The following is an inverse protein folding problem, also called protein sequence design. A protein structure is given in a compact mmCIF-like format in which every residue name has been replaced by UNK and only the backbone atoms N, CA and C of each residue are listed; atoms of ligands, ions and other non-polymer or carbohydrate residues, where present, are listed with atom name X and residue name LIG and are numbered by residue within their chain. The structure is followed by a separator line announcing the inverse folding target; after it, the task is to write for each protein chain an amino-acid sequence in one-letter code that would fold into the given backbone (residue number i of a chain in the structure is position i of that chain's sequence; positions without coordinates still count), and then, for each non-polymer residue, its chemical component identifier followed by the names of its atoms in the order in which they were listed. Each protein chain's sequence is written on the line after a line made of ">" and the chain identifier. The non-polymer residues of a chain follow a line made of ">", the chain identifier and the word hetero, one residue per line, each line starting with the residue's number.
data_IF_434149470823
#
_entry.id   IF_434149470823
#
_cell.length_a   1.000
_cell.length_b   1.000
_cell.length_c   1.000
_cell.angle_alpha   90.00
_cell.angle_beta   90.00
_cell.angle_gamma   90.00
#
_symmetry.space_group_name_H-M   'P 1'
#
loop_
_entity.id
_entity.type
_entity.pdbx_description
1 polymer ?
#
# COMPACT_ATOMS: atom_id res chain seq x y z
N UNK A 1 -5.95 12.85 15.83
CA UNK A 1 -6.60 12.63 16.61
C UNK A 1 -6.28 11.25 17.21
N UNK A 2 -6.81 10.91 17.86
CA UNK A 2 -7.07 9.52 18.43
C UNK A 2 -7.11 8.49 17.78
N UNK A 3 -7.94 8.23 16.81
CA UNK A 3 -7.85 7.35 15.52
C UNK A 3 -6.32 6.82 15.08
N UNK A 4 -5.62 7.78 14.40
CA UNK A 4 -4.04 7.02 14.06
C UNK A 4 -3.58 6.48 15.05
N UNK A 5 -3.72 6.72 16.51
CA UNK A 5 -2.87 6.13 17.61
C UNK A 5 -3.15 4.88 18.13
N UNK A 6 -4.77 4.46 17.96
CA UNK A 6 -5.27 3.24 17.84
C UNK A 6 -4.90 2.33 16.90
N UNK A 7 -5.24 2.73 15.63
CA UNK A 7 -4.76 2.06 14.90
C UNK A 7 -3.33 1.32 14.48
N UNK A 8 -2.41 2.45 14.74
CA UNK A 8 -0.85 1.82 14.96
C UNK A 8 -0.82 0.64 16.17
N UNK A 9 -1.59 0.95 17.34
CA UNK A 9 -1.47 0.23 18.61
C UNK A 9 -1.75 -1.49 18.20
N UNK A 10 -3.06 -1.48 17.41
CA UNK A 10 -3.48 -2.54 16.91
C UNK A 10 -2.37 -3.26 15.60
N UNK A 11 -1.71 -2.48 14.68
CA UNK A 11 -1.13 -2.94 13.78
C UNK A 11 -0.13 -3.58 14.20
N UNK A 12 0.90 -2.87 15.41
CA UNK A 12 1.34 -3.50 16.53
C UNK A 12 1.05 -4.47 17.12
N UNK A 13 0.39 -4.70 17.25
CA UNK A 13 -0.21 -6.21 18.09
C UNK A 13 -0.21 -7.16 17.32
N UNK A 14 -0.88 -7.22 16.12
CA UNK A 14 -1.24 -8.15 14.78
C UNK A 14 0.09 -8.88 14.26
N UNK A 15 0.98 -7.68 14.21
CA UNK A 15 2.22 -8.14 13.76
C UNK A 15 3.07 -9.47 14.42
N UNK A 16 4.08 -10.47 13.93
CA UNK A 16 5.19 -10.55 14.39
C UNK A 16 6.70 -9.77 14.67
N UNK A 17 6.24 -9.90 16.17
CA UNK A 17 7.76 -9.31 16.42
C UNK A 17 9.29 -9.32 16.43
N UNK A 18 9.33 -10.72 15.68
CA UNK A 18 10.39 -11.49 15.41
C UNK A 18 11.06 -10.79 13.96
N UNK A 19 10.25 -10.77 12.82
CA UNK A 19 10.32 -10.54 12.01
C UNK A 19 9.64 -9.32 11.21
N UNK A 20 8.78 -8.79 11.75
CA UNK A 20 7.70 -7.88 11.37
C UNK A 20 8.28 -6.23 11.83
N UNK A 21 8.10 -4.99 11.57
CA UNK A 21 8.21 -3.93 11.73
C UNK A 21 7.06 -3.06 10.75
N UNK A 22 6.10 -2.00 11.29
CA UNK A 22 5.48 -1.55 11.30
C UNK A 22 5.88 0.06 11.13
N UNK A 23 5.58 0.65 10.30
CA UNK A 23 5.73 1.95 10.18
C UNK A 23 4.80 2.75 9.54
N UNK A 24 4.27 3.28 10.29
CA UNK A 24 2.52 4.25 10.24
C UNK A 24 3.05 5.75 9.69
N UNK A 25 2.03 5.59 8.69
CA UNK A 25 1.92 6.58 7.80
C UNK A 25 1.04 7.33 8.20
N UNK A 26 1.41 9.54 8.66
CA UNK A 26 0.43 10.06 9.05
C UNK A 26 -0.83 10.55 8.15
N UNK A 27 -0.99 10.52 7.33
CA UNK A 27 -2.12 10.77 6.12
C UNK A 27 -1.18 10.40 4.58
N UNK A 28 -1.78 11.69 3.79
CA UNK A 28 -0.76 11.76 2.60
C UNK A 28 0.61 12.06 2.84
N UNK A 29 1.38 11.10 2.42
CA UNK A 29 2.82 11.45 2.25
C UNK A 29 2.99 12.85 1.36
N UNK A 30 4.29 13.56 1.65
CA UNK A 30 4.91 14.51 0.26
C UNK A 30 4.68 14.12 -1.12
N UNK A 31 4.25 14.81 -1.91
CA UNK A 31 3.76 14.44 -3.06
C UNK A 31 5.23 14.84 -3.98
N UNK A 32 6.54 13.87 -4.15
CA UNK A 32 7.76 13.92 -4.66
C UNK A 32 7.84 14.51 -6.00
N UNK A 33 6.71 14.34 -6.91
CA UNK A 33 6.86 14.90 -8.66
C UNK A 33 6.81 15.96 -8.24
N UNK A 34 6.33 16.69 -7.74
CA UNK A 34 5.54 18.50 -7.05
C UNK A 34 6.87 18.44 -6.64
N UNK A 35 7.27 18.07 -5.37
CA UNK A 35 7.86 19.24 -4.52
C UNK A 35 9.73 19.44 -4.93
N UNK A 36 9.98 20.41 -4.45
CA UNK A 36 11.27 21.09 -4.57
C UNK A 36 11.98 19.61 -3.97
N UNK A 37 13.52 19.46 -4.15
CA UNK A 37 14.22 18.45 -3.55
C UNK A 37 14.28 18.97 -2.33
N UNK A 38 14.58 20.23 -2.04
CA UNK A 38 14.94 20.56 -0.29
C UNK A 38 13.81 20.00 0.33
N UNK A 39 12.85 20.57 -0.21
CA UNK A 39 11.61 20.00 0.53
C UNK A 39 11.24 18.46 1.03
N UNK A 40 11.70 18.05 -0.01
CA UNK A 40 11.67 16.47 0.07
C UNK A 40 12.88 16.00 1.29
N UNK A 41 13.53 16.66 1.41
CA UNK A 41 14.60 16.16 2.34
C UNK A 41 14.71 17.05 3.65
N UNK A 42 13.76 17.70 3.59
CA UNK A 42 12.99 18.55 4.94
C UNK A 42 12.37 17.83 5.53
N UNK A 43 11.63 16.60 4.56
CA UNK A 43 9.99 15.69 5.04
C UNK A 43 10.81 14.91 6.46
N UNK A 44 9.99 15.13 7.23
CA UNK A 44 10.56 14.05 8.37
C UNK A 44 10.10 12.25 8.31
N UNK A 45 8.76 12.16 7.29
CA UNK A 45 8.51 11.12 6.66
C UNK A 45 9.43 10.38 6.06
N UNK A 46 10.12 10.88 5.00
CA UNK A 46 10.67 10.92 3.84
C UNK A 46 12.02 10.65 4.88
N UNK A 47 12.56 11.26 5.98
CA UNK A 47 14.25 11.09 6.09
C UNK A 47 13.47 9.31 7.36
N UNK A 48 12.47 9.32 7.61
CA UNK A 48 12.52 8.16 9.09
C UNK A 48 11.89 7.03 8.15
N UNK A 49 11.23 7.15 6.56
CA UNK A 49 11.71 6.09 5.50
C UNK A 49 13.25 5.55 4.96
N UNK A 50 13.90 6.63 4.82
CA UNK A 50 15.46 6.27 4.49
C UNK A 50 15.69 5.26 5.90
N UNK A 51 15.71 5.94 6.62
CA UNK A 51 16.33 5.65 8.17
C UNK A 51 15.72 4.31 8.86
N UNK A 52 14.48 4.01 8.19
CA UNK A 52 13.95 2.24 9.10
C UNK A 52 14.29 1.55 7.82
N UNK A 53 14.35 1.73 6.57
CA UNK A 53 14.31 0.69 5.94
C UNK A 53 16.24 0.37 5.66
N UNK A 54 16.73 1.53 6.20
CA UNK A 54 18.43 1.03 5.98
C UNK A 54 19.27 1.27 4.98
N UNK A 55 18.64 2.40 4.28
CA UNK A 55 19.50 2.70 2.89
C UNK A 55 19.62 4.21 2.74
N UNK A 56 20.74 4.25 1.88
CA UNK A 56 20.93 6.03 1.27
C UNK A 56 21.36 5.89 0.50
N UNK A 57 21.67 7.33 -0.49
CA UNK A 57 21.76 7.78 -1.22
C UNK A 57 23.39 7.59 -1.74
N UNK A 58 23.87 6.98 -2.90
CA UNK A 58 25.21 7.14 -3.25
C UNK A 58 26.03 6.09 -2.71
N UNK A 59 26.34 5.14 -3.62
CA UNK A 59 27.46 4.16 -3.84
C UNK A 59 28.53 4.68 -4.06
N UNK A 60 30.12 3.23 -4.20
CA UNK A 60 31.20 4.17 -4.63
C UNK A 60 31.27 4.18 -6.10
N UNK A 61 30.51 3.58 -7.00
CA UNK A 61 30.21 3.60 -8.64
C UNK A 61 29.34 4.86 -8.71
N UNK A 62 28.32 5.53 -8.28
CA UNK A 62 27.15 6.10 -8.58
C UNK A 62 26.63 7.53 -7.06
N UNK A 63 27.23 7.95 -7.14
CA UNK A 63 26.57 9.24 -6.44
C UNK A 63 25.23 9.45 -6.12
N UNK A 64 24.39 8.86 -7.22
CA UNK A 64 22.88 8.85 -7.04
C UNK A 64 22.36 7.88 -7.11
N UNK A 65 22.81 6.42 -6.89
CA UNK A 65 22.25 5.24 -6.80
C UNK A 65 21.68 5.01 -5.84
N UNK A 66 20.96 4.20 -5.42
CA UNK A 66 20.61 3.80 -3.59
C UNK A 66 21.52 2.90 -3.31
N UNK A 67 22.26 3.11 -2.23
CA UNK A 67 22.67 2.37 -1.51
C UNK A 67 21.87 1.33 -0.83
N UNK A 68 21.80 -0.19 -1.23
CA UNK A 68 20.92 -0.97 -0.62
C UNK A 68 22.07 -2.17 0.84
N UNK A 69 23.29 -1.81 0.65
CA UNK A 69 24.46 -2.62 1.16
C UNK A 69 23.40 -2.74 3.06
N UNK A 70 22.95 -2.13 3.05
CA UNK A 70 22.56 -2.25 4.74
C UNK A 70 21.12 -2.27 4.85
N UNK A 71 20.17 -2.56 3.71
CA UNK A 71 18.45 -2.75 3.56
C UNK A 71 18.36 -4.03 4.49
N UNK A 72 17.47 -3.74 5.43
CA UNK A 72 16.82 -3.86 6.76
C UNK A 72 16.00 -5.07 6.71
N UNK A 73 14.96 -4.95 5.25
CA UNK A 73 14.08 -5.91 5.29
C UNK A 73 13.84 -6.42 3.70
N UNK A 74 13.81 -7.67 3.97
CA UNK A 74 13.42 -8.45 2.38
C UNK A 74 12.21 -7.71 1.66
N UNK A 75 11.27 -7.55 2.07
CA UNK A 75 9.99 -7.24 2.22
C UNK A 75 9.15 -5.80 2.75
N UNK A 76 9.12 -4.73 1.61
CA UNK A 76 8.43 -3.73 2.04
C UNK A 76 6.91 -3.36 1.46
N UNK A 77 6.03 -3.44 2.35
CA UNK A 77 4.36 -3.74 1.88
C UNK A 77 3.63 -2.60 2.24
N UNK A 78 2.77 -2.38 1.16
CA UNK A 78 2.43 -0.60 1.49
C UNK A 78 0.98 -1.43 2.14
N UNK A 79 0.59 -1.28 3.08
CA UNK A 79 -1.09 -1.08 3.51
C UNK A 79 -1.86 -0.18 3.63
N UNK A 80 -2.66 0.08 3.13
CA UNK A 80 -3.47 1.00 3.17
C UNK A 80 -5.24 0.54 2.74
N UNK A 81 -6.03 1.39 2.67
CA UNK A 81 -7.22 0.79 3.05
C UNK A 81 -8.05 0.61 1.45
N UNK A 82 -9.13 0.79 1.42
CA UNK A 82 -9.48 -0.10 0.13
C UNK A 82 -10.52 1.11 -0.55
N UNK A 83 -10.31 2.27 -0.15
CA UNK A 83 -11.36 3.37 -0.36
C UNK A 83 -10.02 4.39 -1.36
N UNK A 84 -10.89 5.64 -2.02
CA UNK A 84 -10.16 6.69 -2.91
C UNK A 84 -8.84 7.20 -2.36
N UNK A 85 -8.75 7.24 -0.49
CA UNK A 85 -7.98 8.03 -0.27
C UNK A 85 -6.62 6.89 0.22
N UNK A 86 -6.95 5.80 0.32
CA UNK A 86 -5.92 4.48 0.11
C UNK A 86 -5.29 4.57 -0.89
N UNK A 87 -5.87 4.28 -1.97
CA UNK A 87 -5.61 4.15 -3.67
C UNK A 87 -4.77 5.68 -3.70
N UNK A 88 -4.82 6.95 -3.39
CA UNK A 88 -4.19 8.31 -3.32
C UNK A 88 -2.73 7.70 -2.74
N UNK A 89 -2.88 7.44 -1.01
CA UNK A 89 -1.59 7.38 -0.50
C UNK A 89 -0.95 6.36 -1.18
N UNK A 90 -1.46 5.10 -1.25
CA UNK A 90 -0.85 3.67 -2.14
C UNK A 90 0.14 4.33 -3.48
N UNK A 91 -0.63 5.39 -4.44
CA UNK A 91 -0.23 6.50 -5.42
C UNK A 91 1.47 7.02 -4.91
N UNK A 92 1.24 7.79 -3.70
CA UNK A 92 1.82 8.51 -3.73
C UNK A 92 3.19 7.87 -3.05
N UNK A 93 3.58 6.78 -2.34
CA UNK A 93 4.21 5.58 -2.04
C UNK A 93 5.36 5.33 -3.27
N UNK A 94 4.26 4.83 -4.04
CA UNK A 94 4.59 4.27 -5.34
C UNK A 94 5.12 5.38 -6.02
N UNK A 95 4.97 6.39 -6.00
CA UNK A 95 5.61 7.76 -7.07
C UNK A 95 6.98 7.69 -5.91
N UNK A 96 6.86 7.88 -4.58
CA UNK A 96 8.23 8.12 -4.26
C UNK A 96 9.59 6.92 -3.68
N UNK A 97 8.95 5.43 -4.35
CA UNK A 97 9.78 4.44 -4.30
C UNK A 97 10.16 4.64 -5.94
N UNK A 98 9.18 4.98 -6.63
CA UNK A 98 9.76 4.82 -8.11
C UNK A 98 10.88 6.39 -8.57
N UNK A 99 10.82 7.42 -8.02
CA UNK A 99 11.39 8.02 -8.01
C UNK A 99 12.84 8.56 -7.18
N UNK A 100 13.15 8.10 -6.28
CA UNK A 100 14.28 7.84 -4.97
C UNK A 100 14.47 6.29 -4.69
N UNK A 101 13.97 5.51 -4.94
CA UNK A 101 13.95 3.85 -4.44
C UNK A 101 13.80 2.61 -5.54
N UNK A 102 14.25 3.19 -6.86
CA UNK A 102 13.77 2.87 -8.12
C UNK A 102 14.78 1.39 -8.15
N UNK A 103 15.48 0.91 -7.42
CA UNK A 103 16.44 -0.30 -7.16
C UNK A 103 15.78 -1.20 -6.08
N UNK A 104 14.58 -0.53 -5.87
CA UNK A 104 14.07 -1.88 -4.47
C UNK A 104 12.83 -2.39 -4.95
N UNK A 105 12.39 -1.76 -6.56
CA UNK A 105 11.36 -2.07 -7.02
C UNK A 105 11.88 -3.41 -7.82
N UNK A 106 12.84 -2.88 -9.01
CA UNK A 106 13.78 -3.95 -9.51
C UNK A 106 14.74 -4.97 -8.61
N UNK A 107 14.96 -5.15 -7.67
CA UNK A 107 14.95 -6.16 -7.02
C UNK A 107 14.11 -6.65 -6.20
N UNK A 108 12.54 -5.96 -6.27
CA UNK A 108 11.38 -7.35 -6.06
C UNK A 108 11.07 -6.73 -5.09
N UNK A 109 11.60 -5.58 -4.00
CA UNK A 109 11.38 -5.64 -2.63
C UNK A 109 10.06 -4.83 -1.87
N UNK A 110 9.40 -4.30 -3.28
CA UNK A 110 8.10 -3.36 -2.78
C UNK A 110 7.03 -4.40 -3.13
N UNK A 111 5.77 -4.29 -2.52
CA UNK A 111 4.81 -5.19 -2.44
C UNK A 111 3.59 -4.46 -1.70
N UNK A 112 2.37 -4.22 -2.48
CA UNK A 112 1.00 -3.64 -2.08
C UNK A 112 0.27 -5.14 -1.19
N UNK A 113 -0.26 -4.66 -0.05
CA UNK A 113 -0.97 -5.58 0.71
C UNK A 113 -2.66 -6.23 -0.20
N UNK A 114 -3.41 -6.90 0.31
CA UNK A 114 -4.77 -7.13 -0.54
C UNK A 114 -5.26 -7.55 0.28
N UNK A 115 -5.87 -6.89 1.50
CA UNK A 115 -6.84 -6.86 2.65
C UNK A 115 -8.07 -7.78 1.78
N UNK A 116 -8.97 -8.61 2.54
CA UNK A 116 -10.19 -9.02 2.07
C UNK A 116 -10.93 -8.23 2.36
N UNK A 117 -11.96 -8.16 0.76
CA UNK A 117 -13.22 -7.10 0.98
C UNK A 117 -14.37 -7.66 2.15
N UNK A 118 -14.61 -8.66 2.17
CA UNK A 118 -15.80 -9.14 2.87
C UNK A 118 -15.67 -10.02 3.88
N UNK A 119 -16.35 -10.12 5.18
CA UNK A 119 -16.25 -11.61 5.88
C UNK A 119 -17.65 -12.19 6.22
N UNK A 120 -17.87 -12.68 5.66
CA UNK A 120 -18.74 -14.16 5.40
C UNK A 120 -18.94 -15.03 7.05
N UNK A 121 -20.23 -14.94 7.86
CA UNK A 121 -20.05 -14.95 9.27
C UNK A 121 -21.33 -16.38 9.50
N UNK A 122 -21.19 -17.19 9.57
CA UNK A 122 -22.11 -18.12 9.84
C UNK A 122 -22.41 -19.46 11.46
N UNK A 123 -22.63 -18.55 12.97
CA UNK A 123 -22.57 -19.47 13.73
C UNK A 123 -20.86 -18.82 14.24
N UNK A 124 -20.22 -19.53 14.65
CA UNK A 124 -18.61 -19.51 14.61
C UNK A 124 -17.79 -19.65 13.73
N UNK A 125 -18.50 -19.97 12.65
CA UNK A 125 -17.91 -20.32 11.06
C UNK A 125 -17.87 -18.68 10.23
N UNK A 126 -16.13 -18.47 9.71
CA UNK A 126 -16.05 -17.01 9.11
C UNK A 126 -15.09 -17.72 8.14
N UNK A 127 -15.66 -16.97 6.75
CA UNK A 127 -14.64 -16.89 5.71
C UNK A 127 -14.52 -15.81 4.76
N UNK A 128 -13.55 -15.37 4.86
CA UNK A 128 -13.17 -14.18 3.66
C UNK A 128 -12.89 -14.27 2.73
N UNK A 129 -13.45 -13.30 1.82
CA UNK A 129 -13.28 -12.77 0.57
C UNK A 129 -12.79 -11.78 0.03
N UNK A 130 -12.43 -12.02 -1.08
CA UNK A 130 -11.46 -10.45 -1.91
C UNK A 130 -12.24 -9.96 -2.93
N UNK A 131 -13.27 -10.92 -3.18
CA UNK A 131 -14.36 -10.43 -4.55
C UNK A 131 -15.66 -10.79 -4.13
N UNK A 132 -16.35 -10.15 -4.70
CA UNK A 132 -18.16 -10.08 -4.96
C UNK A 132 -18.80 -11.73 -5.20
N UNK A 133 -17.67 -12.17 -6.43
CA UNK A 133 -18.02 -13.66 -6.91
C UNK A 133 -17.56 -14.83 -5.47
N UNK A 134 -16.75 -14.85 -5.03
CA UNK A 134 -15.84 -15.79 -3.92
C UNK A 134 -17.26 -15.38 -2.84
N UNK A 135 -17.71 -13.86 -2.29
CA UNK A 135 -18.66 -13.64 -1.44
C UNK A 135 -20.52 -14.28 -1.62
N UNK A 136 -20.41 -14.34 -3.15
CA UNK A 136 -21.74 -15.08 -3.29
C UNK A 136 -21.84 -16.51 -3.13
N UNK A 137 -20.68 -17.10 -3.69
CA UNK A 137 -20.34 -18.50 -4.03
C UNK A 137 -20.17 -18.74 -2.20
N UNK A 138 -19.34 -18.39 -1.58
CA UNK A 138 -19.43 -18.98 -0.32
C UNK A 138 -21.41 -18.57 0.68
N UNK A 139 -21.62 -17.56 0.46
CA UNK A 139 -23.08 -17.04 1.02
C UNK A 139 -23.82 -18.26 0.28
N UNK A 140 -23.34 -18.44 -0.68
CA UNK A 140 -24.68 -20.02 -1.14
C UNK A 140 -24.66 -21.39 -0.38
N UNK A 141 -23.04 -21.45 -0.44
CA UNK A 141 -22.93 -22.56 0.27
C UNK A 141 -22.72 -23.06 1.45
N UNK A 142 -22.96 -21.78 2.38
CA UNK A 142 -22.91 -21.98 3.91
C UNK A 142 -24.83 -21.51 4.06
N UNK A 143 -25.45 -21.13 2.92
CA UNK A 143 -26.83 -21.21 3.15
C UNK A 143 -27.74 -20.27 4.11
N UNK A 144 -28.80 -20.43 4.87
CA UNK A 144 -29.58 -19.26 5.46
C UNK A 144 -28.66 -18.99 7.12
N UNK A 145 -29.15 -18.10 7.02
CA UNK A 145 -28.49 -16.97 8.49
C UNK A 145 -27.38 -16.77 8.62
N UNK A 146 -26.72 -16.28 7.36
CA UNK A 146 -25.56 -16.11 7.19
C UNK A 146 -25.54 -14.37 7.43
N UNK A 147 -24.54 -14.34 7.92
CA UNK A 147 -24.33 -12.06 7.95
C UNK A 147 -23.00 -12.28 7.07
N UNK A 148 -23.01 -11.06 6.20
CA UNK A 148 -22.13 -10.15 5.54
C UNK A 148 -21.38 -9.20 6.36
N UNK A 149 -20.35 -8.66 6.38
CA UNK A 149 -19.78 -7.82 6.76
C UNK A 149 -18.95 -7.55 5.33
N UNK A 150 -19.51 -5.82 5.07
CA UNK A 150 -17.69 -5.29 4.05
C UNK A 150 -17.23 -5.02 4.69
N UNK A 151 -15.31 -4.93 4.30
CA UNK A 151 -14.44 -4.08 4.89
C UNK A 151 -14.56 -3.00 4.28
N UNK A 152 -14.54 -2.00 4.92
CA UNK A 152 -14.61 -0.27 4.06
C UNK A 152 -12.95 0.09 4.27
N UNK A 153 -12.22 -0.45 5.13
CA UNK A 153 -10.70 -0.38 5.76
C UNK A 153 -9.81 -0.73 6.57
N UNK A 154 -9.06 -1.01 6.44
CA UNK A 154 -8.34 -2.15 7.80
C UNK A 154 -8.59 -1.52 9.39
N UNK A 155 -9.32 -0.76 9.39
CA UNK A 155 -9.99 -0.02 10.76
C UNK A 155 -10.39 -0.66 10.97
N UNK A 156 -11.61 -1.11 10.13
CA UNK A 156 -12.62 -2.12 10.75
C UNK A 156 -12.06 -3.62 11.62
N UNK A 157 -10.89 -3.91 10.95
CA UNK A 157 -10.02 -5.58 11.84
C UNK A 157 -9.59 -5.43 12.82
N UNK A 158 -9.85 -6.05 13.49
CA UNK A 158 -9.37 -5.93 15.46
C UNK A 158 -7.98 -6.54 14.49
N UNK A 159 -6.78 -6.98 15.59
CA UNK A 159 -5.26 -7.52 15.36
C UNK A 159 -5.25 -8.96 14.85
N UNK A 160 -6.24 -9.81 15.25
CA UNK A 160 -6.40 -11.36 14.91
C UNK A 160 -6.78 -10.97 13.33
N UNK A 161 -7.80 -10.53 13.03
CA UNK A 161 -8.21 -10.39 11.69
C UNK A 161 -7.16 -10.03 10.61
N UNK A 162 -6.55 -8.62 11.31
CA UNK A 162 -5.54 -8.24 10.07
C UNK A 162 -4.50 -9.17 10.40
N UNK A 163 -3.92 -9.97 11.71
CA UNK A 163 -2.70 -10.83 11.43
C UNK A 163 -3.33 -11.88 10.33
N UNK A 164 -4.58 -12.83 10.35
CA UNK A 164 -4.88 -13.82 9.75
C UNK A 164 -4.80 -13.71 8.48
N UNK A 165 -5.33 -12.00 7.65
CA UNK A 165 -5.69 -11.97 6.24
C UNK A 165 -4.64 -11.08 5.84
N UNK A 166 -3.64 -10.05 6.26
CA UNK A 166 -3.27 -9.30 5.76
C UNK A 166 -1.44 -9.44 5.94
N UNK A 167 -1.00 -9.70 7.10
CA UNK A 167 0.08 -10.04 7.71
C UNK A 167 1.00 -11.44 7.82
N UNK A 168 0.48 -12.05 8.40
CA UNK A 168 1.02 -13.30 8.27
C UNK A 168 1.29 -14.13 6.95
N UNK A 169 2.29 -14.07 6.63
CA UNK A 169 3.42 -14.67 5.57
C UNK A 169 2.33 -16.12 5.01
N UNK A 170 1.67 -16.72 5.85
CA UNK A 170 1.37 -17.86 5.41
C UNK A 170 0.02 -18.07 4.36
N UNK A 171 -0.56 -16.80 4.74
CA UNK A 171 -1.97 -16.68 4.30
C UNK A 171 -2.66 -15.57 3.81
N UNK A 172 -1.62 -14.47 3.74
CA UNK A 172 -1.73 -13.05 2.75
C UNK A 172 -1.52 -12.94 1.73
N UNK A 173 -2.34 -12.83 1.16
CA UNK A 173 -2.40 -12.06 -0.39
C UNK A 173 -1.05 -10.62 -0.74
N UNK A 174 -0.70 -10.80 -1.35
CA UNK A 174 0.67 -9.50 -1.77
C UNK A 174 0.80 -9.34 -3.23
N UNK A 175 0.69 -8.14 -3.84
CA UNK A 175 0.74 -7.92 -4.99
C UNK A 175 2.33 -7.16 -5.13
N UNK A 176 3.13 -8.21 -5.97
CA UNK A 176 4.38 -7.48 -6.02
C UNK A 176 4.25 -6.50 -7.40
N UNK A 177 5.31 -5.06 -7.27
CA UNK A 177 5.25 -3.93 -7.60
C UNK A 177 5.93 -4.84 -8.68
N UNK A 178 6.16 -4.69 -9.77
CA UNK A 178 6.92 -4.56 -11.02
C UNK A 178 6.80 -3.11 -12.17
N UNK A 179 8.40 -2.83 -12.50
CA UNK A 179 7.93 -1.84 -13.39
C UNK A 179 8.51 -2.88 -14.87
N UNK A 180 7.40 -2.70 -15.52
CA UNK A 180 8.08 -3.74 -17.16
C UNK A 180 8.43 -2.37 -18.17
N UNK A 181 8.26 -1.39 -17.98
CA UNK A 181 8.48 -0.27 -19.07
C UNK A 181 9.06 0.98 -18.08
N UNK A 182 10.20 0.96 -18.22
CA UNK A 182 10.32 2.75 -17.25
C UNK A 182 10.19 3.90 -18.23
N UNK A 183 10.27 4.11 -19.57
CA UNK A 183 9.47 5.25 -19.93
C UNK A 183 8.63 5.46 -19.76
N UNK A 184 7.34 3.94 -20.05
CA UNK A 184 6.15 4.77 -19.48
C UNK A 184 5.96 5.20 -18.27
N UNK A 185 6.47 4.18 -17.46
CA UNK A 185 5.98 4.34 -16.01
C UNK A 185 6.47 5.68 -15.79
N UNK A 186 7.38 6.57 -16.14
CA UNK A 186 7.84 7.54 -15.75
C UNK A 186 7.00 8.74 -16.44
N UNK A 187 6.92 8.49 -17.70
CA UNK A 187 5.52 9.15 -18.32
C UNK A 187 3.98 9.14 -17.79
N UNK A 188 3.67 8.22 -16.83
CA UNK A 188 2.30 7.90 -16.07
C UNK A 188 2.51 8.87 -15.05
N UNK A 189 4.05 8.77 -14.23
CA UNK A 189 3.99 9.24 -12.94
C UNK A 189 4.16 11.12 -13.02
N UNK A 190 4.63 11.13 -14.25
CA UNK A 190 4.90 12.75 -14.49
C UNK A 190 3.53 13.23 -14.98
N UNK A 191 2.88 12.45 -15.53
CA UNK A 191 1.06 12.78 -16.34
C UNK A 191 0.49 12.79 -15.04
N UNK A 192 0.13 11.84 -13.88
CA UNK A 192 -0.83 11.67 -13.02
C UNK A 192 -0.36 12.62 -11.56
N UNK A 193 0.91 12.18 -11.36
CA UNK A 193 1.44 13.26 -10.23
C UNK A 193 1.67 14.29 -10.15
N UNK A 194 2.63 15.03 -11.42
CA UNK A 194 2.99 16.29 -11.68
C UNK A 194 2.12 18.03 -11.93
N UNK A 195 2.57 19.04 -12.30
CA UNK A 195 2.10 19.87 -12.31
C UNK A 195 0.93 19.97 -13.13
N UNK A 196 1.05 19.63 -14.25
CA UNK A 196 0.25 19.62 -15.29
C UNK A 196 -1.01 19.11 -15.18
N UNK A 197 -2.10 19.93 -15.21
CA UNK A 197 -3.60 19.62 -14.92
C UNK A 197 -4.39 18.66 -16.27
N UNK A 198 -4.25 19.77 -17.49
CA UNK A 198 -4.95 19.49 -18.89
C UNK A 198 -4.40 17.90 -19.36
N UNK A 199 -3.03 17.30 -19.33
CA UNK A 199 -2.76 16.52 -19.64
C UNK A 199 -3.63 15.15 -18.87
N UNK A 200 -3.50 15.26 -17.82
CA UNK A 200 -4.04 14.23 -16.32
C UNK A 200 -5.80 14.40 -16.41
N UNK A 201 -6.29 15.75 -16.57
CA UNK A 201 -7.70 15.87 -17.37
C UNK A 201 -8.14 15.01 -18.40
N UNK A 202 -7.63 15.27 -19.33
CA UNK A 202 -7.78 14.13 -20.61
C UNK A 202 -7.56 12.78 -20.64
N UNK A 203 -6.78 12.27 -19.55
CA UNK A 203 -6.51 10.79 -18.72
C UNK A 203 -7.45 10.49 -18.34
N UNK A 204 -7.99 11.17 -17.31
CA UNK A 204 -8.80 11.25 -16.41
C UNK A 204 -10.44 10.42 -17.64
N UNK A 205 -10.60 11.58 -18.49
CA UNK A 205 -11.58 11.57 -18.97
C UNK A 205 -12.14 10.41 -19.80
N UNK A 206 -10.95 10.15 -20.56
CA UNK A 206 -10.55 8.97 -21.64
C UNK A 206 -10.67 7.29 -21.16
N UNK A 207 -10.37 7.76 -19.33
CA UNK A 207 -10.22 6.04 -18.96
C UNK A 207 -11.50 5.90 -17.97
N UNK A 208 -12.46 7.17 -17.72
CA UNK A 208 -13.61 7.17 -16.66
C UNK A 208 -13.98 5.81 -16.75
N UNK A 209 -14.60 5.14 -17.90
CA UNK A 209 -15.42 4.30 -17.82
C UNK A 209 -14.76 2.83 -17.05
N UNK A 210 -13.35 2.83 -16.64
CA UNK A 210 -12.80 1.80 -16.22
C UNK A 210 -13.05 2.02 -14.48
N UNK A 211 -13.60 2.91 -14.36
CA UNK A 211 -13.21 3.88 -12.79
C UNK A 211 -14.14 3.13 -11.99
N UNK A 212 -14.18 1.72 -11.03
CA UNK A 212 -15.16 1.62 -10.28
C UNK A 212 -15.37 2.28 -9.12
N UNK A 213 -16.29 3.08 -9.34
CA UNK A 213 -16.51 4.33 -8.23
C UNK A 213 -17.67 3.52 -7.25
N UNK A 214 -17.52 3.24 -6.12
CA UNK A 214 -18.61 3.08 -5.33
C UNK A 214 -19.31 4.81 -5.30
N UNK A 215 -20.23 4.60 -5.41
CA UNK A 215 -21.09 5.67 -5.66
C UNK A 215 -22.48 5.90 -4.24
#
# INVERSE_FOLDING_TARGET
>A
GLVGSEMCIRDRQGRDRNFQAIMPLRGKILNIEKAQEHRMWENEEIKNMFTALGVTIGTEEDSKALNLEKLRYDKIIIMTDADVDGSHIATLMLTFFFRKMKELIENGHVYIATPPLFLVKKGQQERYCWTEKERDEITAEMGKGVHVQRYKGLGEMNSHQLWETTMNPDTRILRKVTIDNAAEADRVFSMLMGDEVPPRREFIEKHAHYANIDA
#
